data_IF_971167736806
#
_entry.id   IF_971167736806
#
_cell.length_a   1.000
_cell.length_b   1.000
_cell.length_c   1.000
_cell.angle_alpha   90.00
_cell.angle_beta   90.00
_cell.angle_gamma   90.00
#
_symmetry.space_group_name_H-M   'P 1'
#
loop_
_entity.id
_entity.type
_entity.pdbx_description
1 polymer ?
#
# COMPACT_ATOMS: atom_id res chain seq x y z
N UNK A 1 8.22 10.43 -9.41
CA UNK A 1 6.94 10.16 -8.64
C UNK A 1 6.92 10.70 -7.18
N UNK A 2 7.99 10.11 -6.22
CA UNK A 2 8.83 9.91 -5.11
C UNK A 2 9.16 11.49 -4.92
N UNK A 3 9.77 12.24 -5.35
CA UNK A 3 10.10 13.92 -4.93
C UNK A 3 8.90 14.63 -4.57
N UNK A 4 7.79 14.33 -4.37
CA UNK A 4 6.78 15.37 -3.59
C UNK A 4 6.73 14.94 -2.57
N UNK A 5 7.21 13.54 -2.25
CA UNK A 5 6.56 12.70 -0.55
C UNK A 5 7.90 12.76 -0.19
N UNK A 6 9.07 12.99 -0.55
CA UNK A 6 10.03 12.49 0.47
C UNK A 6 11.30 14.01 0.58
N UNK A 7 11.43 14.44 1.45
CA UNK A 7 12.08 15.46 2.43
C UNK A 7 13.28 15.70 1.59
N UNK A 8 13.74 17.06 1.71
CA UNK A 8 15.48 17.15 0.83
C UNK A 8 15.75 16.55 1.94
N UNK A 9 17.17 15.75 1.44
CA UNK A 9 18.49 15.25 1.99
C UNK A 9 19.27 15.25 1.10
N UNK A 10 20.48 13.94 1.15
CA UNK A 10 21.49 13.77 0.33
C UNK A 10 21.36 12.36 0.43
N UNK A 11 21.00 11.17 0.95
CA UNK A 11 21.41 9.77 1.28
C UNK A 11 19.71 9.33 1.00
N UNK A 12 19.78 8.64 -0.01
CA UNK A 12 18.52 7.82 -0.30
C UNK A 12 18.39 6.13 -0.13
N UNK A 13 17.89 5.17 0.46
CA UNK A 13 18.12 4.05 0.79
C UNK A 13 16.57 3.62 0.59
N UNK A 14 16.87 2.08 0.11
CA UNK A 14 15.67 1.44 0.14
C UNK A 14 15.97 0.22 0.95
N UNK A 15 14.87 -0.39 1.32
CA UNK A 15 14.45 -1.79 2.07
C UNK A 15 13.49 -2.45 2.34
N UNK A 16 13.03 -3.63 1.51
CA UNK A 16 12.36 -4.37 1.57
C UNK A 16 12.22 -5.68 2.57
N UNK A 17 11.04 -6.19 2.79
CA UNK A 17 10.46 -7.44 3.79
C UNK A 17 9.46 -8.33 3.41
N UNK A 18 9.39 -9.00 3.45
CA UNK A 18 8.33 -9.88 3.21
C UNK A 18 8.16 -11.34 4.32
N UNK A 19 6.87 -11.21 5.38
CA UNK A 19 6.95 -12.01 6.02
C UNK A 19 5.21 -12.45 6.01
N UNK A 20 4.68 -13.73 5.80
CA UNK A 20 3.01 -14.41 5.87
C UNK A 20 2.37 -13.24 4.71
N UNK A 21 2.79 -13.36 3.49
CA UNK A 21 1.50 -12.51 2.81
C UNK A 21 1.42 -11.11 2.48
N UNK A 22 2.77 -10.32 3.74
CA UNK A 22 2.56 -8.92 3.54
C UNK A 22 3.81 -8.46 3.38
N UNK A 23 4.17 -7.98 2.23
CA UNK A 23 5.33 -7.00 1.65
C UNK A 23 5.04 -5.83 2.09
N UNK A 24 6.45 -5.38 2.38
CA UNK A 24 7.10 -3.60 2.65
C UNK A 24 8.14 -3.30 2.14
N UNK A 25 7.99 -2.07 1.46
CA UNK A 25 9.34 -1.66 1.43
C UNK A 25 9.29 0.03 2.38
N UNK A 26 10.39 0.09 2.46
CA UNK A 26 10.93 1.68 3.56
C UNK A 26 11.74 2.33 2.76
N UNK A 27 11.54 3.55 2.05
CA UNK A 27 12.27 4.56 1.76
C UNK A 27 13.08 5.52 2.69
N UNK A 28 14.42 5.57 3.11
CA UNK A 28 14.95 6.54 3.81
C UNK A 28 15.64 7.45 3.03
N UNK A 29 15.34 8.72 3.94
CA UNK A 29 16.67 10.09 3.66
C UNK A 29 17.41 10.19 4.89
N UNK A 30 18.56 10.30 4.93
CA UNK A 30 19.55 10.59 5.69
C UNK A 30 18.94 9.92 7.11
N UNK A 31 18.59 8.71 7.11
CA UNK A 31 18.81 7.83 8.02
C UNK A 31 17.10 7.50 8.51
N UNK A 32 16.21 8.45 8.13
CA UNK A 32 14.89 8.71 8.39
C UNK A 32 13.61 8.03 7.61
N UNK A 33 12.96 6.68 7.91
CA UNK A 33 12.12 6.47 7.60
C UNK A 33 11.02 7.23 6.42
N UNK A 34 11.10 7.91 5.26
CA UNK A 34 10.41 9.15 4.30
C UNK A 34 9.42 8.70 4.07
N UNK A 35 9.27 7.41 3.34
CA UNK A 35 8.02 6.54 2.91
C UNK A 35 7.84 5.31 3.26
N UNK A 36 7.13 4.70 3.41
CA UNK A 36 6.83 3.15 3.40
C UNK A 36 5.58 2.65 3.08
N UNK A 37 5.58 1.50 2.17
CA UNK A 37 4.54 1.23 1.41
C UNK A 37 4.64 -0.52 1.54
N UNK A 38 3.35 -0.91 1.22
CA UNK A 38 3.14 -2.20 1.65
C UNK A 38 1.84 -3.08 1.09
N UNK A 39 1.82 -4.73 0.21
CA UNK A 39 0.71 -5.24 0.03
C UNK A 39 0.64 -5.98 0.90
N UNK A 40 -0.85 -6.22 1.27
CA UNK A 40 -1.32 -7.07 2.46
C UNK A 40 -3.07 -7.53 2.09
N UNK A 41 -2.98 -8.81 2.37
CA UNK A 41 -4.05 -9.35 2.13
C UNK A 41 -5.21 -9.14 3.62
N UNK A 42 -6.58 -8.84 3.57
CA UNK A 42 -7.22 -8.59 3.87
C UNK A 42 -8.58 -9.53 3.93
N UNK A 43 -9.57 -10.06 4.93
CA UNK A 43 -11.02 -10.39 4.18
C UNK A 43 -11.67 -9.61 3.26
N UNK A 44 -12.21 -10.27 2.69
CA UNK A 44 -12.94 -9.59 1.49
C UNK A 44 -14.44 -8.90 2.16
N UNK A 45 -14.29 -7.91 1.08
CA UNK A 45 -15.29 -6.50 0.98
C UNK A 45 -14.68 -5.75 1.81
N UNK A 46 -13.65 -5.76 3.25
CA UNK A 46 -13.19 -4.77 4.08
C UNK A 46 -12.99 -3.45 3.45
N UNK A 47 -13.36 -2.44 3.88
CA UNK A 47 -13.44 -0.85 3.22
C UNK A 47 -12.20 -0.67 3.45
N UNK A 48 -11.84 0.31 2.40
CA UNK A 48 -10.48 0.79 2.40
C UNK A 48 -10.45 1.54 3.41
N UNK A 49 -11.52 2.33 3.51
CA UNK A 49 -11.26 3.08 5.03
C UNK A 49 -10.71 2.83 6.16
N UNK A 50 -11.57 1.52 6.40
CA UNK A 50 -10.32 0.66 7.49
C UNK A 50 -9.42 0.00 7.26
N UNK A 51 -9.41 -0.42 5.89
CA UNK A 51 -7.65 -0.24 5.46
C UNK A 51 -6.60 0.40 6.43
N UNK A 52 -6.75 1.40 5.54
CA UNK A 52 -5.82 2.62 6.06
C UNK A 52 -6.45 3.15 8.06
N UNK A 53 -7.61 2.79 8.38
CA UNK A 53 -7.13 2.91 10.01
C UNK A 53 -6.30 1.48 10.61
N UNK A 54 -6.52 0.76 9.95
CA UNK A 54 -5.54 -0.18 10.23
C UNK A 54 -4.18 -0.31 10.54
N UNK A 55 -3.63 0.61 9.31
CA UNK A 55 -2.22 1.18 8.88
C UNK A 55 -1.50 2.27 9.93
N UNK A 56 -0.48 1.73 10.71
CA UNK A 56 0.07 2.84 11.45
C UNK A 56 0.25 3.88 11.22
N UNK A 57 -0.03 5.06 11.81
CA UNK A 57 0.22 6.77 10.74
C UNK A 57 -1.38 7.09 9.90
N UNK A 58 -2.61 6.56 10.31
CA UNK A 58 -4.07 7.07 9.61
C UNK A 58 -4.55 7.60 11.09
N UNK A 59 -4.95 8.86 10.53
CA UNK A 59 -5.49 9.92 11.45
C UNK A 59 -7.07 10.04 10.94
N UNK A 60 -7.42 10.69 11.96
CA UNK A 60 -9.56 11.09 11.51
C UNK A 60 -8.93 12.30 10.43
N UNK A 61 -9.49 11.92 9.12
CA UNK A 61 -9.92 13.33 8.38
C UNK A 61 -9.50 12.60 7.20
N UNK A 62 -9.09 11.22 6.77
CA UNK A 62 -9.43 10.11 5.81
C UNK A 62 -10.44 10.53 4.64
N UNK A 63 -9.78 10.85 3.23
CA UNK A 63 -11.04 11.30 2.39
C UNK A 63 -10.85 9.72 1.61
N UNK A 64 -12.56 9.24 1.18
CA UNK A 64 -12.42 8.05 -0.07
C UNK A 64 -13.04 8.59 -1.20
N UNK A 65 -12.25 7.94 -2.25
CA UNK A 65 -12.80 8.06 -3.59
C UNK A 65 -13.94 7.98 -3.95
N UNK A 66 -14.91 8.50 -4.76
CA UNK A 66 -16.25 8.14 -5.29
C UNK A 66 -16.43 6.54 -5.84
N UNK A 67 -15.65 5.89 -6.20
CA UNK A 67 -15.45 4.42 -6.70
C UNK A 67 -14.91 3.64 -5.46
N UNK A 68 -14.84 4.19 -4.48
CA UNK A 68 -14.23 3.43 -2.96
C UNK A 68 -13.36 2.68 -3.18
N UNK A 69 -12.54 3.21 -4.06
CA UNK A 69 -11.24 2.29 -3.74
C UNK A 69 -9.91 2.91 -3.24
N UNK A 70 -10.10 3.85 -3.18
CA UNK A 70 -8.95 4.72 -2.15
C UNK A 70 -9.44 5.48 -1.11
N UNK A 71 -8.36 5.53 -0.53
CA UNK A 71 -8.16 6.52 0.59
C UNK A 71 -7.14 7.38 1.08
N UNK A 72 -7.37 8.77 1.05
CA UNK A 72 -5.72 9.48 1.10
C UNK A 72 -6.50 10.55 1.97
N UNK A 73 -5.04 10.96 2.81
CA UNK A 73 -5.18 12.24 3.79
C UNK A 73 -3.64 12.36 3.96
N UNK A 74 -2.76 12.18 4.59
CA UNK A 74 -1.10 12.32 4.83
C UNK A 74 -0.71 10.85 4.36
N UNK A 75 -1.54 10.19 5.15
CA UNK A 75 -1.52 8.40 4.09
C UNK A 75 -2.76 8.15 3.37
N UNK A 76 -2.23 6.61 2.77
CA UNK A 76 -3.19 6.52 2.10
C UNK A 76 -3.67 4.58 2.01
N UNK A 77 -4.51 4.40 1.82
CA UNK A 77 -4.15 2.79 1.23
C UNK A 77 -5.20 2.52 -0.12
N UNK A 78 -5.28 1.74 -0.65
CA UNK A 78 -6.01 1.50 -2.40
C UNK A 78 -6.59 -0.34 -2.50
N UNK A 79 -7.43 -0.38 -2.90
CA UNK A 79 -7.91 -1.73 -3.31
C UNK A 79 -7.40 -1.99 -4.33
N UNK A 80 -6.68 -3.48 -4.67
CA UNK A 80 -6.06 -4.05 -5.74
C UNK A 80 -7.05 -4.38 -6.75
N UNK A 81 -7.10 -4.71 -8.12
CA UNK A 81 -7.64 -5.36 -8.73
C UNK A 81 -6.87 -6.44 -9.29
N UNK A 82 -6.53 -7.42 -9.16
CA UNK A 82 -6.24 -8.79 -10.36
C UNK A 82 -7.11 -8.56 -11.17
N UNK A 83 -6.67 -8.89 -12.70
CA UNK A 83 -7.61 -8.87 -13.67
C UNK A 83 -7.93 -10.07 -13.85
N UNK A 84 -6.96 -11.39 -13.42
CA UNK A 84 -7.34 -12.65 -13.56
C UNK A 84 -7.33 -13.15 -12.42
N UNK A 85 -8.52 -13.35 -11.73
CA UNK A 85 -8.95 -14.03 -10.57
C UNK A 85 -8.55 -15.62 -10.51
N UNK A 86 -8.49 -16.31 -11.53
CA UNK A 86 -7.67 -17.94 -11.67
C UNK A 86 -6.15 -17.79 -11.36
N UNK A 87 -5.64 -16.72 -11.32
CA UNK A 87 -4.17 -17.07 -10.25
C UNK A 87 -4.11 -16.60 -8.66
N UNK A 88 -5.31 -16.81 -8.58
CA UNK A 88 -5.54 -16.31 -6.68
C UNK A 88 -5.87 -17.62 -6.50
N UNK A 89 -5.69 -18.36 -5.68
CA UNK A 89 -5.82 -19.37 -5.12
C UNK A 89 -6.81 -19.14 -4.48
N UNK A 90 -7.86 -20.56 -4.41
CA UNK A 90 -9.81 -20.10 -4.66
C UNK A 90 -9.81 -19.94 -2.77
N UNK A 91 -8.97 -21.01 -2.09
CA UNK A 91 -8.83 -20.99 -0.75
C UNK A 91 -8.58 -19.39 0.00
N UNK A 92 -8.03 -18.16 -0.66
CA UNK A 92 -7.71 -17.24 -0.44
C UNK A 92 -8.98 -16.82 -0.33
N UNK A 93 -9.66 -16.45 1.40
CA UNK A 93 -10.53 -15.78 1.56
C UNK A 93 -10.46 -14.26 1.81
N UNK A 94 -9.94 -13.27 0.48
CA UNK A 94 -9.30 -12.17 0.98
C UNK A 94 -9.14 -11.36 0.21
N UNK A 95 -9.04 -9.90 0.07
CA UNK A 95 -8.75 -8.77 -0.90
C UNK A 95 -7.49 -8.59 -0.69
N UNK A 96 -6.69 -8.09 -1.80
CA UNK A 96 -5.53 -7.53 -1.71
C UNK A 96 -4.87 -5.95 -1.89
N UNK A 97 -5.06 -5.65 -1.04
CA UNK A 97 -4.64 -3.84 -0.95
C UNK A 97 -3.13 -3.17 -0.54
N UNK A 98 -3.26 -2.33 -0.70
CA UNK A 98 -1.85 -1.12 -0.49
C UNK A 98 -2.08 -0.45 0.29
N UNK A 99 -1.19 -0.30 0.96
CA UNK A 99 -1.04 1.04 2.08
C UNK A 99 0.19 1.94 1.30
N UNK A 100 0.39 3.09 1.51
CA UNK A 100 1.37 4.32 1.59
C UNK A 100 1.37 4.86 2.39
N UNK A 101 2.48 5.35 3.16
CA UNK A 101 2.66 5.93 4.00
C UNK A 101 3.94 6.79 4.31
N UNK A 102 3.57 8.07 4.47
CA UNK A 102 4.79 9.35 4.20
C UNK A 102 5.22 9.74 5.49
N UNK A 103 6.68 10.26 5.86
CA UNK A 103 6.90 10.56 7.25
C UNK A 103 6.59 12.33 7.60
N UNK A 104 6.49 12.50 6.53
CA UNK A 104 6.19 13.94 6.67
C UNK A 104 4.64 14.59 6.32
N UNK A 105 4.55 14.76 7.13
CA UNK A 105 2.48 15.02 8.11
C UNK A 105 2.27 16.25 7.22
N UNK A 106 3.17 17.29 6.48
CA UNK A 106 3.01 18.11 5.55
C UNK A 106 2.89 18.22 4.51
N UNK A 107 3.06 16.98 3.64
CA UNK A 107 2.81 16.29 2.31
C UNK A 107 1.32 16.78 1.97
N UNK A 108 1.23 17.08 0.73
CA UNK A 108 -0.05 17.32 -0.16
C UNK A 108 -0.53 15.94 0.34
N UNK A 109 -1.93 16.07 0.63
CA UNK A 109 -2.82 14.63 0.55
C UNK A 109 -3.10 14.52 -0.99
N UNK A 110 -2.89 15.15 -2.22
CA UNK A 110 -3.13 14.98 -3.33
C UNK A 110 -1.76 14.27 -4.16
N UNK A 111 -0.79 14.70 -3.66
CA UNK A 111 0.54 13.49 -3.97
C UNK A 111 0.32 12.32 -3.42
N UNK A 112 0.17 12.01 -2.10
CA UNK A 112 -0.55 11.17 -1.73
C UNK A 112 -1.49 10.32 -2.13
N UNK A 113 -2.28 10.80 -2.88
CA UNK A 113 -3.55 9.82 -3.79
C UNK A 113 -2.51 9.56 -4.74
N UNK A 114 -1.85 10.19 -5.53
CA UNK A 114 -1.65 9.74 -6.66
C UNK A 114 -0.25 9.10 -6.44
N UNK A 115 0.14 8.80 -5.47
CA UNK A 115 1.07 7.43 -5.23
C UNK A 115 0.29 6.54 -4.22
N UNK A 116 -0.79 6.41 -4.04
CA UNK A 116 -0.97 5.21 -3.72
C UNK A 116 -1.85 4.25 -5.20
N UNK A 117 -2.81 5.73 -5.98
CA UNK A 117 -2.70 5.14 -7.09
C UNK A 117 -2.35 4.54 -8.01
N UNK A 118 -0.94 4.99 -8.04
CA UNK A 118 0.05 4.22 -9.03
C UNK A 118 0.47 3.21 -8.32
N UNK A 119 0.81 3.05 -7.29
CA UNK A 119 1.26 2.24 -6.37
C UNK A 119 0.64 0.73 -6.99
N UNK A 120 -0.49 1.07 -6.42
CA UNK A 120 -2.11 -0.07 -6.61
C UNK A 120 -1.89 -0.28 -7.74
N UNK A 121 -1.99 0.59 -8.50
CA UNK A 121 -2.15 0.12 -10.24
C UNK A 121 -0.32 -0.74 -10.66
N UNK A 122 0.24 -0.15 -10.32
CA UNK A 122 1.44 -1.78 -10.70
C UNK A 122 1.38 -2.71 -10.08
N UNK A 123 1.17 -2.87 -8.77
CA UNK A 123 0.79 -3.89 -7.85
C UNK A 123 0.46 -5.65 -9.00
N UNK A 124 -0.45 -5.33 -9.71
CA UNK A 124 -1.11 -6.59 -10.70
C UNK A 124 0.03 -6.86 -11.40
N UNK A 125 0.66 -5.75 -12.04
CA UNK A 125 1.70 -6.10 -13.21
C UNK A 125 3.13 -6.27 -12.79
N UNK A 126 2.66 -6.27 -11.81
CA UNK A 126 4.79 -6.84 -10.43
C UNK A 126 4.22 -8.19 -10.53
N UNK A 127 3.07 -8.71 -10.73
CA UNK A 127 2.96 -10.58 -10.26
C UNK A 127 1.99 -10.61 -8.95
N UNK A 128 2.02 -9.75 -8.52
CA UNK A 128 1.75 -9.98 -7.11
C UNK A 128 0.35 -10.56 -6.73
N UNK A 129 -0.35 -10.44 -8.12
CA UNK A 129 -1.56 -11.07 -7.87
C UNK A 129 -1.71 -12.68 -8.00
N UNK A 130 -0.63 -13.61 -8.07
CA UNK A 130 -0.13 -14.71 -8.48
C UNK A 130 0.16 -15.24 -7.43
N UNK A 131 -0.89 -15.74 -6.27
CA UNK A 131 -0.23 -16.57 -5.06
C UNK A 131 -1.02 -18.09 -5.49
N UNK A 132 0.27 -18.47 -5.11
CA UNK A 132 -0.02 -19.73 -4.61
C UNK A 132 0.23 -20.39 -2.86
N UNK A 133 -0.93 -20.36 -2.52
CA UNK A 133 -0.67 -20.48 -1.16
C UNK A 133 -0.50 -21.93 -0.59
N UNK A 134 -0.51 -22.80 -1.81
CA UNK A 134 -0.05 -24.12 -1.01
C UNK A 134 1.21 -24.68 -0.54
N UNK A 135 2.26 -23.22 -0.86
CA UNK A 135 3.51 -23.14 -0.17
C UNK A 135 3.89 -23.03 1.78
N UNK A 136 2.59 -22.44 2.16
CA UNK A 136 2.37 -21.15 2.62
C UNK A 136 1.36 -22.09 4.46
N UNK A 137 1.19 -23.53 4.16
CA UNK A 137 0.75 -24.11 5.20
C UNK A 137 2.29 -24.69 6.21
N UNK A 138 2.01 -24.17 7.44
CA UNK A 138 2.95 -24.94 8.06
C UNK A 138 2.30 -26.58 7.94
#
# INVERSE_FOLDING_TARGET
>A
MLDPLLPEGEVVSERSKTTNGLKRCYVSVDGKVALATSIEWYEAGTPVAEIASKTVGAGPGDRVTADKRYTYSGNGAGLIRCEDSSTIDEDVDGDLYTTVRVGDDSVNAAAVLRMVEAYTTAVPTAGECEIDLSTSRP
#
